data_IF_698730181322
#
_entry.id   IF_698730181322
#
_cell.length_a   1.000
_cell.length_b   1.000
_cell.length_c   1.000
_cell.angle_alpha   90.00
_cell.angle_beta   90.00
_cell.angle_gamma   90.00
#
_symmetry.space_group_name_H-M   'P 1'
#
loop_
_entity.id
_entity.type
_entity.pdbx_description
1 polymer ?
#
# COMPACT_ATOMS: atom_id res chain seq x y z
N UNK A 1 94.26 -46.84 14.97
CA UNK A 1 93.16 -47.72 14.40
C UNK A 1 91.83 -46.08 14.71
N UNK A 2 91.56 -45.70 14.10
CA UNK A 2 90.28 -45.06 13.99
C UNK A 2 89.31 -45.11 13.05
N UNK A 3 88.08 -44.95 13.17
CA UNK A 3 87.05 -45.28 13.03
C UNK A 3 86.24 -44.29 12.64
N UNK A 4 85.68 -44.11 11.36
CA UNK A 4 85.38 -42.37 10.63
C UNK A 4 83.67 -43.35 10.75
N UNK A 5 82.86 -42.73 11.30
CA UNK A 5 81.77 -42.92 11.38
C UNK A 5 81.05 -41.63 10.04
N UNK A 6 80.53 -41.63 9.23
CA UNK A 6 79.80 -41.33 8.18
C UNK A 6 78.35 -41.01 8.72
N UNK A 7 77.66 -39.43 9.03
CA UNK A 7 76.64 -39.59 9.23
C UNK A 7 75.70 -38.60 8.10
N UNK A 8 74.86 -39.51 6.99
CA UNK A 8 74.16 -38.69 6.25
C UNK A 8 73.25 -38.21 6.68
N UNK A 9 73.32 -36.55 6.50
CA UNK A 9 71.99 -35.30 6.33
C UNK A 9 70.99 -36.01 5.49
N UNK A 10 69.75 -36.02 6.70
CA UNK A 10 68.64 -35.91 5.52
C UNK A 10 68.10 -34.44 5.62
N UNK A 11 67.65 -33.62 4.21
CA UNK A 11 67.36 -32.81 4.04
C UNK A 11 65.68 -32.67 3.93
N UNK A 12 64.89 -32.41 4.75
CA UNK A 12 63.50 -32.37 4.78
C UNK A 12 62.82 -31.07 3.70
N UNK A 13 62.23 -31.24 2.42
CA UNK A 13 61.99 -30.05 2.59
C UNK A 13 60.28 -29.96 2.80
N UNK A 14 60.14 -28.55 3.69
CA UNK A 14 59.10 -28.04 3.93
C UNK A 14 57.95 -27.47 3.34
N UNK A 15 57.23 -27.84 2.32
CA UNK A 15 56.52 -27.38 1.31
C UNK A 15 55.48 -26.35 1.79
N UNK A 16 55.51 -24.96 2.24
CA UNK A 16 54.51 -24.29 2.36
C UNK A 16 53.29 -24.30 1.96
N UNK A 17 52.26 -24.90 2.01
CA UNK A 17 50.69 -24.64 1.36
C UNK A 17 50.32 -23.37 1.79
N UNK A 18 50.35 -22.49 0.97
CA UNK A 18 49.37 -20.87 1.13
C UNK A 18 48.16 -21.19 1.20
N UNK A 19 47.45 -21.42 2.40
CA UNK A 19 46.00 -21.52 2.29
C UNK A 19 45.38 -19.78 1.89
N UNK A 20 45.03 -19.65 0.63
CA UNK A 20 44.28 -18.21 0.49
C UNK A 20 43.19 -18.60 1.12
N UNK A 21 42.89 -18.04 2.24
CA UNK A 21 41.66 -17.67 2.49
C UNK A 21 40.83 -16.74 1.92
N UNK A 22 40.31 -16.57 1.31
CA UNK A 22 39.14 -15.91 0.78
C UNK A 22 38.02 -15.15 1.62
N UNK A 23 38.53 -13.91 1.90
CA UNK A 23 37.71 -12.96 3.27
C UNK A 23 36.34 -13.06 2.29
N UNK A 24 35.54 -13.91 2.46
CA UNK A 24 33.85 -13.40 2.18
C UNK A 24 33.74 -11.75 2.31
N UNK A 25 33.12 -11.13 1.82
CA UNK A 25 33.10 -10.25 1.95
C UNK A 25 31.83 -9.58 3.13
N UNK A 26 32.69 -9.56 4.82
CA UNK A 26 31.88 -9.12 5.47
C UNK A 26 30.38 -8.35 5.42
N UNK A 27 29.07 -8.94 5.46
CA UNK A 27 28.03 -8.01 5.64
C UNK A 27 28.05 -6.66 6.61
N UNK A 28 27.96 -5.83 5.80
CA UNK A 28 27.60 -4.42 6.31
C UNK A 28 27.42 -4.52 7.93
N UNK A 29 27.68 -4.24 9.08
CA UNK A 29 27.02 -4.25 10.24
C UNK A 29 26.20 -2.81 10.68
N UNK A 30 24.68 -3.41 10.78
CA UNK A 30 23.61 -2.00 11.03
C UNK A 30 23.75 -1.83 12.25
N UNK A 31 23.80 -0.44 11.83
CA UNK A 31 23.13 0.63 11.18
C UNK A 31 24.58 1.20 10.21
N UNK A 32 24.65 1.25 8.94
CA UNK A 32 25.48 1.89 7.81
C UNK A 32 25.90 3.16 7.92
N UNK A 33 24.54 3.76 8.27
CA UNK A 33 24.54 5.28 8.77
C UNK A 33 23.83 5.66 9.40
N UNK A 34 23.60 6.96 10.29
CA UNK A 34 23.46 7.70 11.42
C UNK A 34 21.96 8.84 10.85
N UNK A 35 21.94 8.72 9.31
CA UNK A 35 21.46 9.43 8.93
C UNK A 35 19.63 9.21 8.87
N UNK A 36 18.57 9.56 9.01
CA UNK A 36 17.41 9.67 9.37
C UNK A 36 16.75 8.36 7.70
N UNK A 37 16.01 7.67 8.73
CA UNK A 37 15.46 7.23 7.54
C UNK A 37 13.99 7.79 7.54
N UNK A 38 13.24 8.05 6.41
CA UNK A 38 12.50 8.90 6.27
C UNK A 38 11.38 8.08 5.89
N UNK A 39 10.20 7.42 6.93
CA UNK A 39 9.36 7.03 5.94
C UNK A 39 7.92 7.50 5.91
N UNK A 40 6.96 7.61 4.46
CA UNK A 40 5.79 8.69 4.68
C UNK A 40 4.92 7.67 5.25
N UNK A 41 3.96 8.77 6.36
CA UNK A 41 2.45 8.14 6.54
C UNK A 41 1.57 9.09 5.60
N UNK A 42 0.30 8.39 5.17
CA UNK A 42 -0.51 9.14 4.78
C UNK A 42 -1.76 9.40 5.55
N UNK A 43 -3.30 9.35 5.06
CA UNK A 43 -4.37 9.43 5.57
C UNK A 43 -5.07 8.54 5.87
N UNK A 44 -4.64 7.34 5.86
CA UNK A 44 -5.35 6.38 6.19
C UNK A 44 -4.63 5.18 6.57
N UNK A 45 -5.39 4.43 8.23
CA UNK A 45 -4.92 3.50 9.13
C UNK A 45 -4.12 2.34 8.63
N UNK A 46 -4.01 1.84 7.25
CA UNK A 46 -3.23 0.24 6.96
C UNK A 46 -1.72 1.01 6.62
N UNK A 47 -1.79 2.14 6.26
CA UNK A 47 -0.46 2.60 5.56
C UNK A 47 0.33 3.33 6.76
N UNK A 48 -0.43 3.95 7.91
CA UNK A 48 0.45 4.08 9.22
C UNK A 48 1.15 2.80 10.16
N UNK A 49 -0.16 1.98 10.44
CA UNK A 49 0.30 1.13 11.18
C UNK A 49 1.48 0.14 9.93
N UNK A 50 1.41 0.19 8.62
CA UNK A 50 2.75 -0.68 8.38
C UNK A 50 3.67 -0.02 8.36
N UNK A 51 3.43 1.74 8.22
CA UNK A 51 5.05 2.25 8.44
C UNK A 51 5.39 2.36 9.68
N UNK A 52 4.90 2.55 10.91
CA UNK A 52 5.36 2.22 12.61
C UNK A 52 5.62 0.90 12.42
N UNK A 53 5.49 -0.39 11.87
CA UNK A 53 5.84 -1.77 11.74
C UNK A 53 7.17 -1.47 11.40
N UNK A 54 7.27 -1.57 10.28
CA UNK A 54 8.62 -1.20 9.26
C UNK A 54 9.60 -0.29 10.00
N UNK A 55 8.95 1.13 10.23
CA UNK A 55 9.89 2.50 11.30
C UNK A 55 10.43 1.18 13.12
N UNK A 56 9.71 0.39 13.50
CA UNK A 56 9.83 0.11 14.66
C UNK A 56 10.75 -1.16 14.74
N UNK A 57 10.39 -2.04 13.25
CA UNK A 57 11.71 -3.09 13.30
C UNK A 57 12.82 -2.34 12.87
N UNK A 58 13.47 -1.07 12.37
CA UNK A 58 14.62 -0.51 12.04
C UNK A 58 15.21 0.40 13.13
N UNK A 59 14.25 0.34 13.84
CA UNK A 59 14.47 1.42 15.10
C UNK A 59 15.54 0.11 16.13
N UNK A 60 14.76 -1.02 16.01
CA UNK A 60 15.18 -2.36 16.43
C UNK A 60 16.52 -2.97 16.28
N UNK A 61 16.98 -2.19 14.55
CA UNK A 61 17.99 -2.76 14.16
C UNK A 61 18.96 -1.57 14.88
N UNK A 62 18.61 -0.58 14.48
CA UNK A 62 19.46 0.63 15.24
C UNK A 62 19.69 1.54 14.66
N UNK A 63 18.85 1.47 13.46
CA UNK A 63 18.64 3.04 12.48
C UNK A 63 18.02 3.78 13.46
N UNK A 64 18.46 4.90 12.32
CA UNK A 64 17.45 6.43 12.83
C UNK A 64 16.13 6.63 12.17
N UNK A 65 15.24 6.52 12.49
CA UNK A 65 14.07 6.70 11.62
C UNK A 65 13.13 7.64 12.39
N UNK A 66 12.59 8.53 11.09
CA UNK A 66 11.77 9.37 11.18
C UNK A 66 10.37 9.31 10.49
N UNK A 67 8.88 9.20 11.17
CA UNK A 67 7.96 9.21 10.11
C UNK A 67 7.64 10.21 9.51
N UNK A 68 7.36 10.99 8.39
CA UNK A 68 6.75 12.28 8.10
C UNK A 68 5.31 11.68 7.54
N UNK A 69 4.37 12.81 7.74
CA UNK A 69 3.37 13.08 6.97
C UNK A 69 3.52 13.54 5.84
N UNK A 70 2.63 13.18 4.60
CA UNK A 70 2.75 13.42 3.56
C UNK A 70 1.52 13.36 2.36
N UNK A 71 1.04 14.05 1.60
CA UNK A 71 0.37 13.51 0.61
C UNK A 71 0.36 12.75 -0.37
N UNK A 72 -0.42 11.62 -0.39
CA UNK A 72 -0.48 10.53 -1.41
C UNK A 72 0.57 10.29 -2.66
N UNK A 73 0.09 11.00 -3.77
CA UNK A 73 0.87 11.15 -4.93
C UNK A 73 1.97 12.08 -4.82
N UNK A 74 2.09 13.46 -4.34
CA UNK A 74 3.26 13.90 -4.48
C UNK A 74 4.50 13.51 -3.70
N UNK A 75 3.98 12.47 -2.86
CA UNK A 75 5.41 11.65 -1.51
C UNK A 75 5.88 11.27 -2.63
N UNK A 76 5.16 10.69 -3.59
CA UNK A 76 5.51 9.37 -4.99
C UNK A 76 6.12 10.11 -5.92
N UNK A 77 5.56 11.60 -6.45
CA UNK A 77 6.03 11.85 -7.40
C UNK A 77 7.05 13.18 -7.15
N UNK A 78 7.72 13.32 -5.70
CA UNK A 78 8.77 14.93 -5.32
C UNK A 78 8.82 13.88 -4.60
N UNK A 79 8.37 13.70 -3.42
CA UNK A 79 9.23 13.16 -1.52
C UNK A 79 10.21 12.42 -2.11
N UNK A 80 9.48 10.81 -3.04
CA UNK A 80 10.67 9.86 -2.65
C UNK A 80 11.67 10.43 -3.79
N UNK A 81 11.66 11.14 -4.89
CA UNK A 81 12.59 11.31 -6.43
C UNK A 81 13.54 12.26 -5.48
N UNK A 82 12.99 13.48 -4.87
CA UNK A 82 14.12 14.37 -3.93
C UNK A 82 14.72 13.37 -2.82
N UNK A 83 14.26 12.08 -2.63
CA UNK A 83 14.73 11.96 -1.72
C UNK A 83 14.84 12.37 0.22
N UNK A 84 13.74 13.60 0.10
CA UNK A 84 13.05 14.08 1.25
C UNK A 84 12.00 13.09 2.11
N UNK A 85 11.77 11.49 1.35
CA UNK A 85 10.78 10.24 1.69
C UNK A 85 12.46 9.74 1.07
N UNK A 86 12.42 8.58 2.39
CA UNK A 86 13.40 7.37 2.21
C UNK A 86 12.48 6.47 1.43
N UNK A 87 11.47 6.28 2.06
CA UNK A 87 10.95 4.72 1.53
C UNK A 87 8.91 4.98 2.25
N UNK A 88 8.90 4.61 1.22
CA UNK A 88 6.97 4.39 1.32
C UNK A 88 6.13 2.78 1.30
N UNK A 89 5.05 2.88 2.08
CA UNK A 89 4.27 1.79 1.63
C UNK A 89 2.95 2.34 1.32
N UNK A 90 2.20 1.21 0.46
CA UNK A 90 0.91 1.19 0.33
C UNK A 90 0.51 2.11 -1.05
N UNK A 91 1.34 2.13 -2.06
CA UNK A 91 0.88 2.77 -3.74
C UNK A 91 0.35 1.82 -3.85
N UNK A 92 -1.27 2.15 -4.50
CA UNK A 92 -2.20 1.49 -4.55
C UNK A 92 -2.41 1.88 -5.87
N UNK A 93 -1.69 0.54 -7.17
CA UNK A 93 -2.20 0.85 -8.55
C UNK A 93 -3.31 1.08 -9.48
N UNK A 94 -4.09 1.01 -8.83
CA UNK A 94 -5.59 1.07 -8.51
C UNK A 94 -5.97 2.62 -8.79
N UNK A 95 -5.35 3.50 -7.87
CA UNK A 95 -5.56 4.67 -8.06
C UNK A 95 -3.92 5.88 -8.55
N UNK A 96 -2.84 5.01 -7.72
CA UNK A 96 -1.78 5.87 -7.88
C UNK A 96 -1.17 5.79 -9.74
N UNK A 97 -1.16 5.10 -10.24
CA UNK A 97 -1.46 4.20 -11.26
C UNK A 97 -0.58 5.96 -12.66
N UNK A 98 -0.71 6.18 -12.66
CA UNK A 98 -0.25 7.68 -13.37
C UNK A 98 1.33 8.32 -12.70
N UNK A 99 0.58 8.49 -11.15
CA UNK A 99 2.05 9.31 -10.23
C UNK A 99 3.24 8.18 -10.14
N UNK A 100 2.83 6.63 -9.99
CA UNK A 100 3.76 5.67 -10.12
C UNK A 100 4.60 5.89 -11.59
N UNK A 101 4.06 5.81 -12.74
CA UNK A 101 4.54 5.83 -14.00
C UNK A 101 5.46 7.23 -14.30
N UNK A 102 4.90 8.40 -13.85
CA UNK A 102 5.72 9.57 -13.59
C UNK A 102 7.00 9.58 -12.71
N UNK A 103 6.76 8.99 -11.67
CA UNK A 103 7.95 8.21 -10.54
C UNK A 103 9.32 7.37 -10.99
N UNK A 104 8.53 6.44 -11.82
CA UNK A 104 9.55 5.58 -12.40
C UNK A 104 10.09 6.36 -13.85
N UNK A 105 9.39 6.95 -14.26
CA UNK A 105 10.54 7.89 -15.73
C UNK A 105 11.41 8.76 -14.90
N UNK A 106 11.37 8.75 -13.54
CA UNK A 106 12.56 9.89 -13.34
C UNK A 106 13.76 9.24 -13.03
N UNK A 107 13.42 7.68 -13.12
CA UNK A 107 14.94 7.08 -12.51
C UNK A 107 15.47 6.98 -10.74
N UNK A 108 14.75 7.76 -9.95
CA UNK A 108 15.08 8.35 -8.76
C UNK A 108 14.54 7.30 -7.82
N UNK A 109 13.16 7.07 -8.17
CA UNK A 109 12.51 6.15 -7.42
C UNK A 109 13.02 4.10 -7.77
N UNK A 110 12.44 3.40 -6.52
CA UNK A 110 12.50 2.14 -7.07
C UNK A 110 11.33 1.21 -6.49
N UNK A 111 11.03 0.46 -7.41
CA UNK A 111 9.56 -0.74 -6.88
C UNK A 111 10.23 -1.59 -6.14
N UNK A 112 10.02 -1.25 -4.58
CA UNK A 112 10.45 -2.37 -3.61
C UNK A 112 9.98 -3.91 -3.97
N UNK A 113 9.15 -4.12 -4.74
CA UNK A 113 7.61 -5.09 -4.99
C UNK A 113 6.27 -5.21 -4.45
N UNK A 114 5.45 -5.94 -4.93
CA UNK A 114 4.07 -5.49 -3.70
C UNK A 114 4.38 -6.02 -2.85
N UNK A 115 3.29 -5.26 -1.86
CA UNK A 115 3.47 -5.76 -0.46
C UNK A 115 2.63 -6.95 -0.13
N UNK A 116 1.59 -7.30 -0.55
CA UNK A 116 1.59 -8.92 -0.56
C UNK A 116 0.19 -8.86 -1.54
N UNK A 117 -1.04 -8.45 -0.79
CA UNK A 117 -2.67 -8.17 -1.15
C UNK A 117 -2.50 -7.61 -2.36
N UNK A 118 -4.17 -8.00 -2.96
CA UNK A 118 -3.91 -7.42 -4.00
C UNK A 118 -5.04 -6.34 -3.84
N UNK A 119 -5.08 -5.44 -4.33
CA UNK A 119 -5.97 -4.00 -4.67
C UNK A 119 -7.10 -4.20 -5.15
N UNK A 120 -8.06 -3.88 -4.55
CA UNK A 120 -9.48 -3.60 -4.98
C UNK A 120 -10.33 -2.21 -4.50
N UNK A 121 -10.58 -0.90 -5.42
CA UNK A 121 -11.20 0.09 -4.78
C UNK A 121 -12.56 -0.15 -5.69
N UNK A 122 -13.61 0.16 -5.70
CA UNK A 122 -15.01 0.75 -5.79
C UNK A 122 -16.37 1.32 -4.80
N UNK A 123 -16.97 1.34 -5.99
CA UNK A 123 -18.31 1.88 -5.11
C UNK A 123 -19.19 0.09 -4.46
N UNK A 124 -19.23 0.99 -3.13
CA UNK A 124 -19.95 -0.35 -2.04
C UNK A 124 -21.22 0.51 -2.10
N UNK A 125 -22.22 -0.84 -1.39
CA UNK A 125 -23.17 -0.21 -0.29
C UNK A 125 -23.96 -1.31 -0.08
N UNK A 126 -24.37 -1.23 1.24
CA UNK A 126 -24.68 -1.97 2.53
C UNK A 126 -26.10 -2.96 1.13
N UNK A 127 -25.63 -4.42 1.52
CA UNK A 127 -26.92 -5.11 1.04
C UNK A 127 -27.94 -4.73 1.40
N UNK A 128 -28.88 -4.60 2.58
CA UNK A 128 -30.27 -3.77 2.52
C UNK A 128 -30.69 -2.69 1.55
N UNK A 129 -29.45 -2.37 0.95
CA UNK A 129 -29.93 -1.35 -0.23
C UNK A 129 -30.57 -1.98 -1.40
N UNK A 130 -30.16 -3.12 -1.59
CA UNK A 130 -31.09 -3.64 -2.41
C UNK A 130 -32.59 -3.79 -3.14
N UNK A 131 -33.10 -3.95 -1.94
CA UNK A 131 -34.44 -3.50 -1.44
C UNK A 131 -35.11 -1.95 -2.07
N UNK A 132 -34.10 -1.41 -1.90
CA UNK A 132 -34.35 0.05 -2.69
C UNK A 132 -34.33 0.75 -3.58
N UNK A 133 -32.98 0.12 -4.14
CA UNK A 133 -32.65 -0.34 -5.45
C UNK A 133 -32.36 -1.45 -6.48
N UNK A 134 -33.42 -1.94 -6.38
CA UNK A 134 -33.94 -3.40 -7.26
C UNK A 134 -32.62 -3.14 -9.18
N UNK A 135 -31.95 -3.91 -8.96
CA UNK A 135 -30.90 -4.75 -9.87
C UNK A 135 -29.65 -4.16 -9.70
N UNK A 136 -29.11 -3.56 -8.62
CA UNK A 136 -27.68 -3.88 -7.98
C UNK A 136 -27.37 -5.37 -7.75
N UNK A 137 -26.52 -5.52 -8.19
CA UNK A 137 -24.76 -4.66 -8.54
C UNK A 137 -24.96 -4.22 -9.81
N UNK A 138 -25.85 -4.47 -10.88
CA UNK A 138 -25.20 -3.65 -12.34
C UNK A 138 -25.44 -2.05 -12.25
N UNK A 139 -24.47 -1.36 -11.91
CA UNK A 139 -24.25 -0.36 -11.87
C UNK A 139 -25.75 0.43 -13.27
N UNK A 140 -26.02 0.02 -13.96
CA UNK A 140 -27.28 0.48 -15.11
C UNK A 140 -28.18 0.71 -13.95
N UNK A 141 -28.38 -0.05 -13.00
CA UNK A 141 -29.70 0.42 -12.32
C UNK A 141 -29.36 1.45 -11.39
N UNK A 142 -28.15 2.26 -11.44
CA UNK A 142 -27.95 3.63 -10.74
C UNK A 142 -28.99 4.38 -11.73
N UNK A 143 -28.75 4.27 -13.21
CA UNK A 143 -29.41 5.31 -13.75
C UNK A 143 -31.21 5.35 -13.72
N UNK A 144 -31.52 4.89 -12.60
CA UNK A 144 -33.12 4.77 -12.49
C UNK A 144 -33.57 5.80 -11.65
N UNK A 145 -33.96 6.93 -11.76
CA UNK A 145 -34.18 7.60 -10.82
C UNK A 145 -34.71 7.29 -9.57
N UNK A 146 -35.84 6.30 -9.56
CA UNK A 146 -35.98 5.93 -8.19
C UNK A 146 -34.70 5.52 -7.19
N UNK A 147 -33.67 5.05 -8.15
CA UNK A 147 -32.51 4.17 -7.21
C UNK A 147 -31.39 4.99 -6.73
N UNK A 148 -31.35 6.25 -7.74
CA UNK A 148 -30.94 7.39 -7.11
C UNK A 148 -31.32 8.16 -5.95
N UNK A 149 -32.88 8.50 -6.01
CA UNK A 149 -33.66 8.87 -4.87
C UNK A 149 -33.55 8.23 -4.01
N UNK A 150 -33.11 6.75 -3.80
CA UNK A 150 -33.31 5.89 -2.51
C UNK A 150 -31.43 6.30 -1.99
N UNK A 151 -30.60 6.75 -2.38
CA UNK A 151 -29.68 7.32 -2.23
C UNK A 151 -29.36 8.49 -1.83
N UNK A 152 -30.48 9.62 -2.21
CA UNK A 152 -30.33 10.86 -2.01
C UNK A 152 -30.29 11.62 -0.42
N UNK A 153 -29.40 12.56 -0.28
CA UNK A 153 -29.43 13.11 0.83
C UNK A 153 -30.15 14.52 1.14
N UNK A 154 -30.54 15.54 1.70
CA UNK A 154 -30.98 16.55 2.05
C UNK A 154 -30.15 17.72 0.88
N UNK A 155 -29.28 17.26 0.57
CA UNK A 155 -27.66 18.54 0.20
C UNK A 155 -27.81 17.71 -0.94
N UNK A 156 -28.00 16.58 -1.74
CA UNK A 156 -28.34 16.34 -3.16
C UNK A 156 -28.93 15.73 -3.96
N UNK A 157 -30.28 15.76 -3.52
CA UNK A 157 -31.48 15.27 -3.83
C UNK A 157 -31.62 16.81 -4.88
N UNK A 158 -32.70 15.87 -5.99
CA UNK A 158 -32.94 14.43 -6.63
C UNK A 158 -32.21 13.86 -7.00
N UNK A 159 -30.41 14.14 -6.68
CA UNK A 159 -29.47 12.95 -7.44
C UNK A 159 -29.43 11.93 -6.21
N UNK A 160 -28.75 10.95 -6.43
CA UNK A 160 -28.46 10.00 -5.07
C UNK A 160 -26.95 10.71 -4.73
N UNK A 161 -26.48 10.33 -3.53
CA UNK A 161 -25.32 10.57 -3.20
C UNK A 161 -24.36 9.24 -3.04
N UNK A 162 -22.68 9.86 -3.19
CA UNK A 162 -21.87 8.87 -3.85
C UNK A 162 -21.30 9.63 -2.25
N UNK A 163 -20.00 8.74 -1.40
CA UNK A 163 -19.15 9.15 -0.43
C UNK A 163 -18.02 9.00 -1.14
N UNK A 164 -16.99 9.70 -2.12
CA UNK A 164 -15.58 9.55 -2.48
C UNK A 164 -14.70 9.20 -1.59
N UNK A 165 -13.99 9.08 -1.63
CA UNK A 165 -12.53 9.21 -0.93
C UNK A 165 -11.85 10.65 -0.88
N UNK A 166 -11.11 11.45 -0.30
CA UNK A 166 -9.96 12.22 -0.11
C UNK A 166 -9.84 12.53 -1.58
N UNK A 167 -10.21 13.90 -2.21
CA UNK A 167 -9.55 14.41 -3.37
C UNK A 167 -8.14 14.03 -3.71
N UNK A 168 -6.94 13.58 -2.98
CA UNK A 168 -5.65 13.40 -2.69
C UNK A 168 -6.02 11.98 -3.19
N UNK A 169 -6.64 10.74 -3.14
CA UNK A 169 -6.44 9.52 -4.01
C UNK A 169 -6.94 9.55 -5.64
N UNK A 170 -7.15 10.96 -5.94
CA UNK A 170 -7.54 10.30 -7.03
C UNK A 170 -8.84 9.73 -7.86
N UNK A 171 -9.92 9.29 -6.98
CA UNK A 171 -10.55 8.30 -7.69
C UNK A 171 -11.18 8.55 -8.89
N UNK A 172 -11.12 9.07 -9.38
CA UNK A 172 -12.07 9.48 -10.59
C UNK A 172 -13.35 9.53 -10.53
N UNK A 173 -14.30 9.24 -9.69
CA UNK A 173 -15.56 9.16 -9.22
C UNK A 173 -16.37 10.28 -10.10
N UNK A 174 -16.05 12.02 -9.70
CA UNK A 174 -16.77 12.52 -10.60
C UNK A 174 -17.22 12.62 -12.15
N UNK A 175 -15.28 12.00 -12.47
CA UNK A 175 -15.97 11.94 -14.27
C UNK A 175 -16.48 10.30 -14.46
N UNK A 176 -16.52 9.37 -13.68
CA UNK A 176 -17.18 8.47 -14.14
C UNK A 176 -19.23 8.27 -13.74
N UNK A 177 -19.48 9.56 -12.94
CA UNK A 177 -20.91 10.25 -12.67
C UNK A 177 -20.91 10.17 -14.27
N UNK A 178 -20.22 11.64 -15.00
CA UNK A 178 -20.47 11.93 -15.91
C UNK A 178 -20.25 11.41 -17.23
N UNK A 179 -19.29 10.94 -16.98
CA UNK A 179 -19.06 9.49 -18.50
C UNK A 179 -20.39 9.06 -18.72
N UNK A 180 -20.45 7.77 -17.19
CA UNK A 180 -21.57 6.78 -17.42
C UNK A 180 -23.10 7.66 -17.51
N UNK A 181 -23.16 9.18 -17.34
CA UNK A 181 -24.54 9.77 -17.03
C UNK A 181 -25.35 9.09 -15.67
N UNK A 182 -24.37 9.00 -14.47
CA UNK A 182 -25.42 8.65 -13.53
C UNK A 182 -26.20 9.88 -12.46
N UNK A 183 -27.24 9.68 -12.08
CA UNK A 183 -28.19 10.96 -11.65
C UNK A 183 -27.02 10.84 -9.94
N UNK A 184 -26.15 10.82 -9.71
CA UNK A 184 -25.69 11.02 -8.32
C UNK A 184 -24.44 12.39 -8.08
N UNK A 185 -24.17 12.95 -7.19
CA UNK A 185 -23.30 13.92 -6.71
C UNK A 185 -22.39 13.13 -5.90
N UNK A 186 -21.02 12.97 -6.43
CA UNK A 186 -19.86 12.81 -5.54
C UNK A 186 -19.66 14.18 -4.25
N UNK A 187 -19.51 13.40 -3.35
CA UNK A 187 -19.27 13.99 -1.84
C UNK A 187 -18.39 13.63 -1.71
N UNK A 188 -16.63 14.24 -1.40
CA UNK A 188 -15.52 13.70 -1.11
C UNK A 188 -15.77 13.73 -0.02
N UNK A 189 -14.91 12.70 1.40
CA UNK A 189 -14.49 12.18 2.41
C UNK A 189 -13.48 13.93 2.62
N UNK A 190 -13.13 13.75 3.55
CA UNK A 190 -12.09 15.09 4.33
C UNK A 190 -10.66 13.89 5.23
N UNK A 191 -11.21 12.84 5.35
CA UNK A 191 -10.18 11.70 5.40
C UNK A 191 -10.96 10.57 5.48
N UNK A 192 -10.23 9.14 5.57
CA UNK A 192 -10.32 8.07 5.58
C UNK A 192 -11.86 7.39 7.24
N UNK A 193 -11.08 7.68 8.02
CA UNK A 193 -11.81 8.15 9.60
C UNK A 193 -12.79 8.33 9.42
N UNK A 194 -13.12 9.84 8.42
CA UNK A 194 -14.81 10.11 8.58
C UNK A 194 -15.40 9.59 7.32
N UNK A 195 -15.19 9.13 6.52
CA UNK A 195 -15.96 7.96 5.51
C UNK A 195 -16.02 7.16 6.18
N UNK A 196 -15.40 6.00 7.11
CA UNK A 196 -15.74 5.05 8.00
C UNK A 196 -16.69 5.14 9.35
N UNK A 197 -16.66 6.08 10.07
CA UNK A 197 -17.40 6.87 10.88
C UNK A 197 -18.93 7.03 10.00
N UNK A 198 -18.93 7.40 9.16
CA UNK A 198 -20.76 7.82 8.38
C UNK A 198 -20.55 6.38 7.82
N UNK A 199 -19.99 5.44 7.35
CA UNK A 199 -20.59 4.03 7.18
C UNK A 199 -20.90 3.50 8.36
N UNK A 200 -20.41 3.25 9.26
CA UNK A 200 -20.47 2.56 10.35
C UNK A 200 -22.20 3.04 11.06
N UNK A 201 -21.84 4.71 10.84
CA UNK A 201 -23.38 5.24 11.61
C UNK A 201 -24.62 5.18 11.02
N UNK A 202 -24.55 5.33 9.38
CA UNK A 202 -25.81 4.68 8.11
C UNK A 202 -26.18 3.02 8.36
N UNK A 203 -24.98 2.13 8.90
CA UNK A 203 -25.49 0.55 9.20
C UNK A 203 -26.51 0.67 10.58
N UNK A 204 -26.10 1.36 11.28
CA UNK A 204 -26.47 1.36 12.55
C UNK A 204 -28.09 1.88 12.40
N UNK A 205 -28.18 3.05 11.56
CA UNK A 205 -29.72 3.30 11.63
C UNK A 205 -30.00 2.62 10.53
N UNK A 206 -29.32 1.74 9.51
CA UNK A 206 -29.91 1.05 8.14
C UNK A 206 -30.25 2.42 7.21
N UNK A 207 -29.65 3.62 7.27
CA UNK A 207 -29.78 4.38 6.11
C UNK A 207 -28.76 4.43 5.06
N UNK A 208 -29.49 5.12 3.46
CA UNK A 208 -28.93 4.84 2.59
C UNK A 208 -27.06 5.59 2.77
N UNK A 209 -26.64 4.14 2.18
CA UNK A 209 -25.13 4.39 1.92
C UNK A 209 -24.33 4.39 0.54
N UNK A 210 -23.88 4.94 -0.51
CA UNK A 210 -23.11 4.45 -1.55
C UNK A 210 -21.58 4.93 -1.01
N UNK A 211 -20.63 4.36 -1.12
CA UNK A 211 -19.50 4.85 -0.61
C UNK A 211 -18.30 4.01 -1.45
N UNK A 212 -17.20 4.55 -1.85
CA UNK A 212 -15.74 4.28 -1.70
C UNK A 212 -15.40 3.17 -0.75
N UNK A 213 -15.56 2.24 -0.76
CA UNK A 213 -14.77 0.86 0.02
C UNK A 213 -13.53 0.35 -0.86
N UNK A 214 -12.52 0.21 -0.17
CA UNK A 214 -10.97 -0.78 -1.02
C UNK A 214 -10.89 -2.10 0.17
N UNK A 215 -10.28 -2.96 -0.52
CA UNK A 215 -9.84 -3.82 0.16
C UNK A 215 -8.30 -4.44 -0.23
N UNK A 216 -7.10 -4.58 0.88
CA UNK A 216 -7.83 -4.74 1.82
C UNK A 216 -7.77 -3.85 2.98
N UNK A 217 -9.76 -4.17 4.04
CA UNK A 217 -9.79 -3.14 4.59
C UNK A 217 -11.19 -3.97 5.27
N UNK A 218 -11.00 -3.64 6.58
CA UNK A 218 -12.09 -4.34 7.83
C UNK A 218 -12.74 -4.13 7.51
N UNK A 219 -13.75 -3.07 7.18
CA UNK A 219 -15.21 -2.50 6.57
C UNK A 219 -15.99 -3.75 5.50
N UNK A 220 -15.74 -4.26 4.66
CA UNK A 220 -16.29 -5.65 3.80
C UNK A 220 -15.39 -6.55 4.50
N UNK A 221 -15.27 -7.14 5.12
CA UNK A 221 -15.10 -7.92 6.19
C UNK A 221 -16.31 -8.06 7.20
N UNK A 222 -16.40 -6.87 7.69
CA UNK A 222 -17.36 -6.26 9.13
C UNK A 222 -19.09 -6.43 8.57
N UNK A 223 -19.08 -5.96 7.72
CA UNK A 223 -20.24 -5.22 7.21
C UNK A 223 -20.99 -6.06 5.82
N UNK A 224 -22.51 -6.47 5.52
CA UNK A 224 -22.96 -7.15 4.82
C UNK A 224 -22.88 -6.56 3.75
N UNK A 225 -22.54 -6.41 2.77
CA UNK A 225 -23.05 -5.43 1.33
C UNK A 225 -22.32 -5.98 0.02
N UNK A 226 -22.25 -4.96 -1.02
CA UNK A 226 -21.65 -5.80 -2.70
C UNK A 226 -21.55 -4.46 -3.03
N UNK A 227 -20.10 -5.21 -4.02
CA UNK A 227 -19.54 -3.86 -4.70
C UNK A 227 -20.64 -3.79 -5.81
N UNK A 228 -20.87 -2.54 -6.45
CA UNK A 228 -21.34 -2.00 -7.82
C UNK A 228 -20.59 -2.58 -9.20
N UNK A 229 -21.24 -3.51 -9.54
CA UNK A 229 -20.52 -3.89 -11.00
C UNK A 229 -20.47 -3.23 -12.35
N UNK A 230 -19.73 -2.49 -12.49
CA UNK A 230 -19.42 -1.81 -13.52
C UNK A 230 -18.70 -2.09 -14.93
N UNK A 231 -18.59 -1.41 -15.91
CA UNK A 231 -17.61 -2.44 -17.08
C UNK A 231 -16.85 -2.35 -16.34
N UNK A 232 -15.82 -3.63 -17.12
CA UNK A 232 -14.75 -4.28 -17.09
C UNK A 232 -13.76 -3.25 -17.50
N UNK A 233 -12.74 -2.82 -16.55
CA UNK A 233 -11.90 -1.83 -16.83
C UNK A 233 -10.87 -2.17 -18.04
N UNK A 234 -10.56 -1.12 -18.62
CA UNK A 234 -8.77 -1.72 -19.14
C UNK A 234 -8.37 -0.26 -19.30
N UNK A 235 -7.05 0.04 -19.47
CA UNK A 235 -6.34 0.70 -19.67
C UNK A 235 -6.64 2.35 -20.55
N UNK A 236 -7.17 1.64 -21.93
CA UNK A 236 -8.11 2.57 -22.48
C UNK A 236 -8.91 3.16 -22.27
N UNK A 237 -9.84 2.75 -21.34
CA UNK A 237 -10.92 3.35 -20.31
C UNK A 237 -11.02 4.64 -20.09
N UNK A 238 -9.51 4.58 -19.51
CA UNK A 238 -9.13 5.96 -18.83
C UNK A 238 -8.38 7.01 -19.36
N UNK A 239 -7.79 6.27 -21.01
CA UNK A 239 -7.40 7.19 -21.53
C UNK A 239 -7.76 7.55 -23.34
N UNK A 240 -8.45 6.86 -23.77
CA UNK A 240 -9.07 7.08 -25.08
C UNK A 240 -10.28 7.00 -24.37
N UNK A 241 -11.22 8.48 -25.30
CA UNK A 241 -12.57 8.69 -25.05
C UNK A 241 -13.81 7.74 -25.72
N UNK A 242 -12.69 7.40 -27.17
CA UNK A 242 -13.87 6.52 -27.74
C UNK A 242 -13.42 5.00 -27.79
N UNK A 243 -13.02 4.64 -26.39
CA UNK A 243 -12.75 3.29 -25.79
C UNK A 243 -14.34 3.06 -24.85
N UNK A 244 -15.06 2.35 -25.06
CA UNK A 244 -16.28 2.42 -23.69
C UNK A 244 -17.39 2.29 -23.98
N UNK A 245 -18.39 2.51 -23.20
CA UNK A 245 -19.20 2.64 -23.69
C UNK A 245 -19.94 4.31 -23.91
N UNK A 246 -19.19 5.50 -23.63
CA UNK A 246 -19.70 6.84 -23.94
C UNK A 246 -18.23 7.24 -24.75
N UNK A 247 -18.38 7.15 -25.84
CA UNK A 247 -17.37 7.64 -26.85
C UNK A 247 -16.88 9.19 -26.99
N UNK A 248 -17.12 10.39 -25.63
CA UNK A 248 -17.08 11.11 -26.05
C UNK A 248 -16.23 11.81 -24.57
N UNK A 249 -16.15 10.86 -23.48
CA UNK A 249 -15.53 10.62 -22.29
C UNK A 249 -15.28 9.15 -21.75
N UNK A 250 -14.02 9.72 -21.06
CA UNK A 250 -13.39 8.74 -20.51
C UNK A 250 -13.81 8.66 -19.39
N UNK A 251 -12.84 7.33 -18.40
CA UNK A 251 -13.55 7.07 -17.00
C UNK A 251 -15.24 6.09 -17.32
N UNK A 252 -15.76 5.78 -18.32
CA UNK A 252 -16.95 5.11 -18.15
C UNK A 252 -16.31 3.65 -18.09
N UNK A 253 -15.69 3.20 -16.90
CA UNK A 253 -15.43 1.80 -16.39
C UNK A 253 -15.63 1.75 -15.24
N UNK A 254 -15.38 0.72 -14.43
CA UNK A 254 -14.85 0.17 -12.92
C UNK A 254 -13.57 0.75 -13.05
N UNK A 255 -13.25 0.94 -11.64
CA UNK A 255 -11.97 0.97 -11.17
C UNK A 255 -10.66 -0.25 -11.56
N UNK A 256 -9.62 0.14 -12.25
CA UNK A 256 -8.82 -1.28 -12.19
C UNK A 256 -8.68 -2.19 -10.74
N UNK A 257 -8.29 -3.48 -11.13
CA UNK A 257 -7.59 -4.56 -9.82
C UNK A 257 -6.66 -4.72 -10.53
N UNK A 258 -5.42 -4.52 -8.78
CA UNK A 258 -4.23 -4.41 -8.85
C UNK A 258 -3.28 -4.78 -7.50
N UNK A 259 -2.57 -4.31 -7.51
CA UNK A 259 -1.65 -4.38 -6.60
C UNK A 259 -1.33 -3.03 -5.87
N UNK A 260 -0.59 -3.18 -4.31
CA UNK A 260 0.08 -2.68 -3.54
C UNK A 260 1.37 -2.57 -3.50
N UNK A 261 1.88 -1.41 -3.93
CA UNK A 261 3.19 -1.57 -4.35
C UNK A 261 4.41 -0.65 -3.10
N UNK A 262 5.38 -1.06 -2.99
CA UNK A 262 6.83 -0.35 -1.96
C UNK A 262 7.28 0.20 -2.48
N UNK A 263 7.87 1.50 -2.51
CA UNK A 263 8.56 2.32 -3.13
C UNK A 263 9.89 2.99 -2.02
N UNK A 264 10.69 3.29 -2.90
CA UNK A 264 12.25 3.87 -2.37
C UNK A 264 12.59 4.58 -2.78
N UNK A 265 13.68 5.99 -2.33
CA UNK A 265 14.21 6.44 -3.00
C UNK A 265 15.53 5.44 -3.50
N UNK A 266 16.09 5.67 -4.89
CA UNK A 266 17.44 4.92 -5.14
C UNK A 266 18.41 4.42 -4.46
N UNK A 267 18.73 5.63 -3.30
CA UNK A 267 19.73 5.89 -2.48
C UNK A 267 19.60 5.12 -1.19
N UNK A 268 18.46 4.29 -1.03
CA UNK A 268 18.78 3.97 0.38
C UNK A 268 19.17 2.49 0.18
N UNK A 269 18.89 1.79 -1.14
CA UNK A 269 20.43 0.80 -1.61
C UNK A 269 21.58 0.84 -0.76
N UNK A 270 22.15 1.81 -1.35
CA UNK A 270 23.03 2.30 -1.28
C UNK A 270 23.54 2.66 0.41
N UNK A 271 22.91 3.75 0.98
CA UNK A 271 23.09 4.17 2.24
C UNK A 271 22.66 2.68 3.33
N UNK A 272 21.74 2.67 3.28
CA UNK A 272 21.38 1.73 4.13
C UNK A 272 20.62 0.46 3.69
N UNK A 273 21.93 -0.33 3.29
CA UNK A 273 21.22 -1.92 2.52
C UNK A 273 20.67 -2.95 3.02
N UNK A 274 20.99 -3.24 4.86
CA UNK A 274 20.37 -3.64 5.29
C UNK A 274 18.92 -3.76 5.44
N UNK A 275 18.54 -1.93 5.90
CA UNK A 275 17.08 -1.58 5.80
C UNK A 275 16.68 -1.40 4.83
N UNK A 276 17.17 -1.27 3.42
CA UNK A 276 16.52 -1.62 1.99
C UNK A 276 16.43 -3.22 2.47
N UNK A 277 17.04 -4.25 2.41
CA UNK A 277 16.58 -5.31 2.18
C UNK A 277 15.08 -5.75 3.06
N UNK A 278 15.48 -5.11 4.25
CA UNK A 278 14.01 -5.73 5.48
C UNK A 278 13.00 -4.86 4.55
N UNK A 279 12.80 -3.81 4.26
CA UNK A 279 11.67 -2.86 3.24
C UNK A 279 11.52 -3.72 2.23
N UNK A 280 12.32 -4.42 1.50
CA UNK A 280 12.30 -5.00 0.15
C UNK A 280 11.62 -6.44 0.72
N UNK A 281 11.39 -6.74 1.50
CA UNK A 281 11.08 -7.99 1.83
C UNK A 281 9.80 -8.14 2.69
N UNK A 282 9.79 -6.79 3.79
CA UNK A 282 8.55 -6.40 4.06
C UNK A 282 7.23 -6.90 3.43
N UNK A 283 6.30 -7.80 3.80
CA UNK A 283 4.92 -8.00 3.32
C UNK A 283 3.98 -8.28 4.60
N UNK A 284 3.16 -7.89 3.93
CA UNK A 284 1.72 -8.05 5.05
C UNK A 284 0.64 -9.37 3.92
N UNK A 285 -0.43 -9.90 4.80
CA UNK A 285 -1.62 -10.55 4.12
C UNK A 285 -2.85 -9.81 4.10
N UNK A 286 -3.93 -10.08 3.28
CA UNK A 286 -5.38 -8.95 3.00
C UNK A 286 -5.59 -9.01 4.45
N UNK A 287 -5.74 -10.35 5.15
CA UNK A 287 -6.50 -10.79 6.41
C UNK A 287 -5.62 -9.56 7.73
N UNK A 288 -4.41 -9.96 7.80
CA UNK A 288 -3.50 -9.22 8.58
C UNK A 288 -3.45 -7.58 8.92
N UNK A 289 -3.76 -7.35 7.48
CA UNK A 289 -4.06 -6.02 7.21
C UNK A 289 -5.43 -5.68 7.91
N UNK A 290 -6.52 -5.72 7.32
CA UNK A 290 -7.56 -6.00 7.96
C UNK A 290 -8.00 -5.69 9.36
N UNK A 291 -7.33 -7.37 9.67
CA UNK A 291 -7.11 -6.77 11.36
C UNK A 291 -6.39 -5.96 12.18
N UNK A 292 -5.62 -5.60 11.44
CA UNK A 292 -4.37 -4.52 12.34
C UNK A 292 -5.29 -2.88 12.14
N UNK A 293 -6.26 -2.74 10.79
CA UNK A 293 -6.72 -1.79 10.94
C UNK A 293 -7.72 -2.17 11.69
N UNK A 294 -8.66 -2.91 11.98
CA UNK A 294 -9.38 -3.11 12.65
C UNK A 294 -9.27 -2.95 14.04
N UNK A 295 -8.15 -3.48 14.58
CA UNK A 295 -7.77 -2.50 15.88
C UNK A 295 -7.45 -1.57 16.44
N UNK A 296 -7.33 -0.64 15.44
CA UNK A 296 -6.77 0.78 15.59
C UNK A 296 -8.26 1.54 15.40
N UNK A 297 -9.25 1.20 13.96
CA UNK A 297 -10.47 1.97 14.20
C UNK A 297 -11.44 1.76 14.35
N UNK A 298 -11.84 0.16 15.20
CA UNK A 298 -12.53 -0.38 15.93
C UNK A 298 -12.54 -0.36 17.28
N UNK A 299 -11.28 -1.13 17.57
CA UNK A 299 -11.40 -1.33 19.33
C UNK A 299 -10.26 0.09 20.09
N UNK A 300 -10.34 1.16 19.04
CA UNK A 300 -9.32 1.97 20.01
C UNK A 300 -8.12 2.09 20.42
N UNK A 301 -7.30 1.07 19.50
CA UNK A 301 -5.81 1.05 20.33
C UNK A 301 -5.13 1.83 19.18
N UNK A 302 -3.95 2.53 20.15
CA UNK A 302 -3.03 3.26 19.12
C UNK A 302 -2.30 2.62 18.31
N UNK A 303 -1.86 3.20 16.78
CA UNK A 303 -0.95 2.76 15.80
C UNK A 303 0.08 2.09 16.32
N UNK A 304 0.69 2.65 16.86
CA UNK A 304 1.53 2.66 17.88
C UNK A 304 1.98 0.90 19.05
N UNK A 305 0.68 1.05 19.60
CA UNK A 305 0.48 -0.41 20.36
C UNK A 305 -0.16 -1.49 19.60
N UNK A 306 -0.75 -1.45 18.06
CA UNK A 306 -1.01 -2.81 17.02
C UNK A 306 0.54 -2.94 16.52
N UNK A 307 1.01 -1.97 16.04
CA UNK A 307 2.58 -1.87 15.55
C UNK A 307 3.53 -2.60 16.46
N UNK A 308 3.42 -2.16 17.74
CA UNK A 308 4.78 -2.88 18.55
C UNK A 308 4.10 -4.17 19.03
N UNK A 309 3.08 -5.08 19.02
CA UNK A 309 2.66 -5.84 19.14
C UNK A 309 2.69 -6.73 18.29
N UNK A 310 2.81 -6.63 16.64
CA UNK A 310 2.94 -6.98 15.71
C UNK A 310 4.26 -7.35 15.47
N UNK A 311 5.31 -6.36 15.69
CA UNK A 311 6.46 -6.56 16.03
C UNK A 311 7.14 -7.55 16.99
N UNK A 312 6.72 -7.53 18.41
CA UNK A 312 6.91 -8.60 19.26
C UNK A 312 6.09 -10.00 19.05
N UNK A 313 5.45 -10.44 18.06
CA UNK A 313 4.72 -11.31 17.56
C UNK A 313 5.19 -12.32 16.49
N UNK A 314 6.26 -11.10 15.51
CA UNK A 314 6.36 -11.53 14.47
C UNK A 314 7.99 -11.67 14.50
N UNK A 315 8.74 -11.61 15.50
CA UNK A 315 10.09 -11.45 15.42
C UNK A 315 11.23 -12.53 14.44
N UNK A 316 10.54 -13.37 14.25
CA UNK A 316 11.32 -14.40 13.24
C UNK A 316 11.57 -14.10 12.16
N UNK A 317 9.96 -13.86 11.64
CA UNK A 317 9.44 -13.13 10.35
C UNK A 317 10.41 -12.03 9.76
N UNK A 318 10.33 -10.64 10.57
CA UNK A 318 10.88 -9.83 10.39
C UNK A 318 12.85 -9.79 10.34
N UNK A 319 13.49 -10.61 11.16
CA UNK A 319 14.84 -10.91 11.45
C UNK A 319 15.20 -11.38 10.24
N UNK A 320 14.26 -12.90 9.49
CA UNK A 320 14.52 -13.30 8.10
C UNK A 320 14.58 -12.18 7.20
N UNK A 321 13.63 -10.96 7.42
CA UNK A 321 14.28 -9.82 6.24
C UNK A 321 15.25 -9.17 6.24
N UNK A 322 15.75 -8.85 7.26
CA UNK A 322 17.39 -8.09 7.05
C UNK A 322 18.43 -9.15 6.96
N UNK A 323 18.68 -10.06 6.88
CA UNK A 323 19.07 -11.43 6.23
C UNK A 323 19.21 -12.01 4.97
N UNK A 324 18.12 -11.62 4.06
CA UNK A 324 17.94 -12.28 3.14
C UNK A 324 18.61 -11.07 1.74
N UNK A 325 19.98 -10.70 2.11
CA UNK A 325 20.39 -9.98 0.73
C UNK A 325 21.89 -10.36 0.74
N UNK A 326 21.87 -11.55 0.19
CA UNK A 326 23.02 -12.28 0.00
C UNK A 326 22.89 -12.62 -1.43
#
# INVERSE_FOLDING_TARGET
>A
MMNQMRVSGLAAAFAGAILAGGAAPAAAEAPESQDPIKIALFDWTSVNVNANILGGILKRLGYNVELVPADYISSLTTGLTTGDITVALEYWDTTAGEGMAASDATGQTERLGALGPKAKEEWWYPIYMKEKCPGLPNWEALKDPKCAEAFATPDTAPNGRYLGGPVTWEGFDDERVQSLGLPFTVIHAGTDAAMFAELAAAIDRKDAIMMWIYSPHWAPAKYEGEWVEFPEHTPECYTDPKWGINPDMAYDCGKPFGEIWKYANVNMKTTWPVAYNVAKNYTMDAKELGLLGGQVDLDGKTIEEVAEAWINANESKWRGWASSGS
#
